data_IF_070225356013
#
_entry.id   IF_070225356013
#
_cell.length_a   1.000
_cell.length_b   1.000
_cell.length_c   1.000
_cell.angle_alpha   90.00
_cell.angle_beta   90.00
_cell.angle_gamma   90.00
#
_symmetry.space_group_name_H-M   'P 1'
#
loop_
_entity.id
_entity.type
_entity.pdbx_description
1 polymer ?
#
# COMPACT_ATOMS: atom_id res chain seq x y z
N UNK A 1 14.27 37.40 38.90
CA UNK A 1 14.35 36.03 38.20
C UNK A 1 13.03 35.37 37.95
N UNK A 2 13.51 34.86 36.23
CA UNK A 2 12.36 34.49 35.50
C UNK A 2 11.33 32.75 36.85
N UNK A 3 10.17 32.95 36.99
CA UNK A 3 9.46 32.17 37.94
C UNK A 3 9.11 30.80 36.85
N UNK A 4 8.58 29.97 37.60
CA UNK A 4 7.74 28.84 36.89
C UNK A 4 6.79 28.91 35.70
N UNK A 5 5.88 29.74 36.82
CA UNK A 5 4.80 30.45 36.04
C UNK A 5 4.30 31.46 35.03
N UNK A 6 5.52 32.06 34.49
CA UNK A 6 6.16 32.95 33.97
C UNK A 6 6.78 32.01 32.74
N UNK A 7 7.57 31.21 32.96
CA UNK A 7 7.81 29.94 31.70
C UNK A 7 6.70 29.38 31.39
N UNK A 8 5.64 28.67 31.75
CA UNK A 8 4.39 28.19 31.65
C UNK A 8 3.57 28.79 30.41
N UNK A 9 3.67 30.49 31.42
CA UNK A 9 3.17 31.13 30.19
C UNK A 9 3.23 31.50 29.16
N UNK A 10 4.85 31.28 28.67
CA UNK A 10 4.99 31.59 27.30
C UNK A 10 5.14 30.29 26.70
N UNK A 11 5.11 29.17 27.11
CA UNK A 11 5.10 28.21 26.53
C UNK A 11 4.31 27.82 25.96
N UNK A 12 2.38 28.37 26.79
CA UNK A 12 1.03 28.10 26.48
C UNK A 12 1.09 29.33 25.10
N UNK A 13 1.44 30.51 25.19
CA UNK A 13 1.37 31.33 24.30
C UNK A 13 2.01 31.05 22.64
N UNK A 14 3.25 30.55 23.08
CA UNK A 14 4.20 30.42 22.19
C UNK A 14 3.31 28.62 20.96
N UNK A 15 2.84 27.97 22.23
CA UNK A 15 2.02 26.39 21.63
C UNK A 15 1.05 27.26 21.08
N UNK A 16 -0.07 28.14 21.27
CA UNK A 16 -1.37 28.66 20.58
C UNK A 16 -0.77 29.53 19.05
N UNK A 17 0.20 30.11 19.29
CA UNK A 17 1.07 30.88 18.45
C UNK A 17 1.44 30.07 17.15
N UNK A 18 2.00 28.96 17.02
CA UNK A 18 2.27 27.78 16.23
C UNK A 18 1.30 27.15 15.73
N UNK A 19 -0.14 27.22 16.54
CA UNK A 19 -1.49 26.34 15.63
C UNK A 19 -1.54 27.51 15.26
N UNK A 20 -2.01 28.32 15.42
CA UNK A 20 -2.80 29.60 14.62
C UNK A 20 -2.22 29.50 13.57
N UNK A 21 -0.74 29.92 13.48
CA UNK A 21 -0.15 29.70 12.53
C UNK A 21 -0.39 28.75 11.24
N UNK A 22 -0.61 27.36 11.56
CA UNK A 22 -0.56 26.05 11.03
C UNK A 22 -1.92 25.98 10.25
N UNK A 23 -2.99 26.53 11.11
CA UNK A 23 -4.28 26.28 10.41
C UNK A 23 -4.22 27.62 9.55
N UNK A 24 -3.84 28.49 9.22
CA UNK A 24 -3.42 29.32 8.38
C UNK A 24 -2.99 29.61 7.46
N UNK A 25 -1.83 28.61 7.68
CA UNK A 25 -1.10 28.26 6.40
C UNK A 25 -1.93 26.92 5.80
N UNK A 26 -2.12 26.41 6.38
CA UNK A 26 -3.35 24.83 6.00
C UNK A 26 -4.53 25.52 5.53
N UNK A 27 -5.25 26.40 5.61
CA UNK A 27 -6.21 27.31 5.14
C UNK A 27 -5.73 27.74 3.98
N UNK A 28 -4.59 28.33 3.82
CA UNK A 28 -4.26 28.82 2.19
C UNK A 28 -3.91 27.48 1.38
N UNK A 29 -3.13 26.69 1.69
CA UNK A 29 -2.95 25.58 1.06
C UNK A 29 -3.88 25.02 0.27
N UNK A 30 -4.97 24.78 1.21
CA UNK A 30 -6.66 24.44 1.22
C UNK A 30 -7.39 25.13 -0.25
N UNK A 31 -6.98 26.02 -0.24
CA UNK A 31 -7.59 27.31 -1.24
C UNK A 31 -7.05 27.47 -2.20
N UNK A 32 -5.55 27.08 -1.92
CA UNK A 32 -4.65 26.77 -3.49
C UNK A 32 -4.76 25.76 -4.44
N UNK A 33 -5.15 24.54 -3.51
CA UNK A 33 -5.90 22.93 -3.61
C UNK A 33 -7.07 23.30 -4.80
N UNK A 34 -8.26 24.01 -4.02
CA UNK A 34 -9.21 24.07 -4.66
C UNK A 34 -9.19 24.80 -6.16
N UNK A 35 -8.55 26.21 -6.12
CA UNK A 35 -8.10 26.67 -7.11
C UNK A 35 -7.75 26.35 -8.59
N UNK A 36 -6.64 25.23 -8.30
CA UNK A 36 -5.91 24.05 -9.09
C UNK A 36 -7.12 23.01 -9.49
N UNK A 37 -7.79 22.67 -8.69
CA UNK A 37 -9.01 21.67 -9.10
C UNK A 37 -9.97 22.07 -10.15
N UNK A 38 -10.20 23.47 -9.39
CA UNK A 38 -11.03 24.07 -10.39
C UNK A 38 -10.39 24.29 -11.85
N UNK A 39 -9.72 25.08 -11.95
CA UNK A 39 -9.07 26.01 -12.88
C UNK A 39 -8.54 24.31 -14.12
N UNK A 40 -8.74 23.33 -13.80
CA UNK A 40 -7.94 22.45 -14.40
C UNK A 40 -9.19 21.42 -14.78
N UNK A 41 -10.53 21.70 -13.85
CA UNK A 41 -11.54 20.68 -14.32
C UNK A 41 -11.36 19.33 -13.35
N UNK A 42 -10.66 19.26 -12.53
CA UNK A 42 -9.74 18.29 -11.70
C UNK A 42 -10.92 16.97 -11.41
N UNK A 43 -10.96 16.08 -11.42
CA UNK A 43 -12.08 15.35 -10.74
C UNK A 43 -10.91 14.52 -9.60
N UNK A 44 -12.03 14.40 -8.78
CA UNK A 44 -11.61 13.95 -7.30
C UNK A 44 -10.82 12.75 -7.47
N UNK A 45 -11.21 11.62 -8.30
CA UNK A 45 -10.48 10.18 -8.85
C UNK A 45 -9.17 10.50 -9.49
N UNK A 46 -8.82 12.07 -9.96
CA UNK A 46 -7.44 12.25 -10.60
C UNK A 46 -6.88 12.86 -9.37
N UNK A 47 -7.08 13.42 -8.46
CA UNK A 47 -6.52 14.06 -7.09
C UNK A 47 -6.11 13.03 -5.85
N UNK A 48 -7.01 11.92 -5.30
CA UNK A 48 -6.63 10.93 -4.41
C UNK A 48 -6.72 9.70 -4.98
N UNK A 49 -6.63 9.07 -6.39
CA UNK A 49 -6.07 8.29 -7.16
C UNK A 49 -5.04 7.71 -6.46
N UNK A 50 -4.63 7.04 -5.21
CA UNK A 50 -3.35 6.58 -5.19
C UNK A 50 -2.58 5.34 -6.14
N UNK A 51 -1.82 6.21 -7.38
CA UNK A 51 -0.93 5.49 -8.18
C UNK A 51 -0.49 3.97 -7.30
N UNK A 52 -1.61 3.00 -7.54
CA UNK A 52 -0.71 1.12 -6.94
C UNK A 52 0.02 1.45 -7.99
N UNK A 53 1.55 1.24 -6.45
CA UNK A 53 3.35 1.38 -6.83
C UNK A 53 2.20 -0.33 -8.53
N UNK A 54 2.46 0.08 -9.48
CA UNK A 54 2.20 -1.04 -10.31
C UNK A 54 3.42 -2.25 -10.02
N UNK A 55 3.81 -2.42 -8.81
CA UNK A 55 4.78 -3.93 -8.56
C UNK A 55 3.47 -5.09 -8.82
N UNK A 56 3.10 -5.46 -10.00
CA UNK A 56 2.67 -6.38 -10.89
C UNK A 56 3.75 -7.58 -10.18
N UNK A 57 3.64 -7.88 -8.65
CA UNK A 57 3.93 -9.41 -8.36
C UNK A 57 3.34 -10.26 -9.30
N UNK A 58 3.49 -10.81 -10.47
CA UNK A 58 2.81 -11.46 -11.61
C UNK A 58 2.65 -12.98 -10.33
N UNK A 59 1.57 -12.60 -9.89
CA UNK A 59 1.06 -14.02 -8.95
C UNK A 59 1.63 -15.65 -9.86
N UNK A 60 2.80 -16.03 -10.27
CA UNK A 60 2.57 -17.28 -10.92
C UNK A 60 1.88 -17.95 -10.42
N UNK A 61 1.10 -18.59 -11.64
CA UNK A 61 0.41 -19.77 -10.93
C UNK A 61 1.20 -20.96 -10.28
N UNK A 62 0.26 -21.81 -9.37
CA UNK A 62 1.05 -22.58 -8.74
C UNK A 62 1.22 -23.90 -9.76
N UNK A 63 2.20 -24.63 -9.66
CA UNK A 63 2.97 -25.16 -10.51
C UNK A 63 2.56 -27.24 -9.89
N UNK A 64 3.00 -26.68 -8.52
CA UNK A 64 2.48 -28.00 -7.75
C UNK A 64 1.83 -27.69 -6.62
N UNK A 65 1.08 -28.72 -6.02
CA UNK A 65 0.31 -28.85 -5.30
C UNK A 65 0.32 -30.00 -3.71
N UNK A 66 0.39 -29.97 -2.51
CA UNK A 66 0.72 -30.98 -1.53
C UNK A 66 -0.70 -32.11 -1.80
N UNK A 67 -0.67 -33.15 -1.52
CA UNK A 67 -2.24 -33.66 -1.81
C UNK A 67 -2.05 -33.69 -0.25
N UNK A 68 -1.05 -33.66 0.57
CA UNK A 68 -2.14 -34.01 1.90
C UNK A 68 -2.35 -32.82 2.68
N UNK A 69 -2.12 -31.48 2.90
CA UNK A 69 -2.13 -30.11 3.13
C UNK A 69 -2.96 -28.86 2.04
N UNK A 70 -3.24 -29.82 0.58
CA UNK A 70 -3.19 -28.24 -0.30
C UNK A 70 -2.21 -27.43 -0.42
N UNK A 71 -1.10 -27.04 0.24
CA UNK A 71 -0.22 -26.37 -0.16
C UNK A 71 0.47 -26.24 -1.07
N UNK A 72 0.64 -24.81 -2.05
CA UNK A 72 0.93 -24.57 -3.69
C UNK A 72 2.27 -24.31 -3.44
N UNK A 73 3.23 -24.48 -4.74
CA UNK A 73 4.42 -23.64 -4.70
C UNK A 73 4.55 -23.70 -6.29
N UNK A 74 4.68 -21.96 -6.90
CA UNK A 74 4.62 -21.71 -8.23
C UNK A 74 5.92 -22.13 -8.87
N UNK A 75 6.92 -23.22 -8.30
CA UNK A 75 8.19 -23.36 -8.71
C UNK A 75 9.43 -22.49 -8.73
N UNK A 76 9.25 -21.24 -8.20
CA UNK A 76 9.86 -19.81 -7.97
C UNK A 76 10.25 -19.64 -6.54
N UNK A 77 11.39 -19.11 -6.33
CA UNK A 77 11.65 -18.83 -4.65
C UNK A 77 11.83 -19.81 -3.98
N UNK A 78 11.93 -20.28 -2.74
CA UNK A 78 12.00 -21.04 -1.36
C UNK A 78 11.79 -22.29 -2.21
N UNK A 79 12.07 -23.25 -1.80
CA UNK A 79 11.43 -24.58 -1.79
C UNK A 79 11.10 -25.27 -0.93
N UNK A 80 9.92 -25.27 -0.74
CA UNK A 80 8.78 -25.81 0.59
C UNK A 80 9.33 -27.72 1.02
N UNK A 81 9.48 -28.09 2.18
CA UNK A 81 10.19 -29.35 2.74
C UNK A 81 9.43 -30.11 2.18
N UNK A 82 8.03 -29.85 1.96
CA UNK A 82 7.26 -31.08 1.47
C UNK A 82 7.54 -31.77 0.54
N UNK A 83 8.00 -30.75 -0.62
CA UNK A 83 8.38 -31.25 -2.09
C UNK A 83 10.02 -31.49 -2.20
N UNK A 84 10.70 -30.85 -1.88
CA UNK A 84 12.01 -30.76 -1.15
C UNK A 84 13.01 -31.82 -1.51
N UNK A 85 12.73 -33.07 -0.87
CA UNK A 85 13.55 -34.37 -0.70
C UNK A 85 12.20 -35.67 -1.35
N UNK A 86 11.44 -35.14 -2.27
CA UNK A 86 10.13 -36.05 -3.34
C UNK A 86 10.62 -35.97 -4.46
N UNK A 87 9.79 -36.95 -5.43
CA UNK A 87 9.57 -36.67 -7.08
C UNK A 87 8.92 -35.62 -6.57
N UNK A 88 9.19 -34.52 -7.35
CA UNK A 88 8.32 -33.11 -8.01
C UNK A 88 7.38 -33.07 -8.69
N UNK A 89 7.19 -34.24 -9.52
CA UNK A 89 6.52 -34.62 -11.00
C UNK A 89 4.93 -35.35 -9.90
N UNK A 90 4.94 -35.81 -9.06
CA UNK A 90 4.01 -36.31 -7.89
C UNK A 90 3.15 -35.37 -7.31
N UNK A 91 3.83 -34.21 -7.34
CA UNK A 91 2.99 -33.15 -7.00
C UNK A 91 1.81 -31.95 -8.10
N UNK A 92 2.91 -32.25 -9.06
CA UNK A 92 2.53 -31.47 -10.65
C UNK A 92 0.89 -31.21 -10.54
N UNK A 93 0.95 -30.13 -10.70
CA UNK A 93 -0.95 -29.38 -11.42
C UNK A 93 -0.93 -29.94 -12.68
N UNK A 94 -1.74 -31.50 -12.80
CA UNK A 94 -1.89 -31.30 -14.53
C UNK A 94 -3.29 -30.11 -14.53
N UNK A 95 -2.86 -29.07 -15.26
CA UNK A 95 -3.75 -28.05 -16.21
C UNK A 95 -3.96 -28.91 -17.16
N UNK A 96 -5.24 -29.45 -16.68
CA UNK A 96 -6.09 -29.90 -18.26
C UNK A 96 -6.10 -28.54 -19.36
N UNK A 97 -5.74 -28.19 -19.89
CA UNK A 97 -5.98 -27.40 -20.91
C UNK A 97 -6.59 -28.55 -21.98
N UNK A 98 -8.03 -28.72 -21.88
CA UNK A 98 -8.26 -29.15 -23.00
C UNK A 98 -9.08 -27.89 -23.79
N UNK A 99 -8.15 -28.28 -25.40
CA UNK A 99 -8.70 -27.25 -26.44
C UNK A 99 -9.83 -27.65 -26.61
N UNK A 100 -10.86 -26.63 -26.51
CA UNK A 100 -11.91 -26.46 -27.27
C UNK A 100 -11.85 -26.15 -28.69
N UNK A 101 -12.33 -27.09 -29.07
CA UNK A 101 -12.77 -27.54 -30.59
C UNK A 101 -14.24 -27.83 -30.61
N UNK A 102 -15.00 -26.72 -31.19
CA UNK A 102 -16.22 -27.10 -31.57
C UNK A 102 -16.43 -25.17 -33.14
#
# INVERSE_FOLDING_TARGET
MTNYQELKQKLDALTAEAEAARLAERASVLDQVRENVALYALTQQEVFEQRRSSGKSSRVPPKYRDPATGATWSGRGREPAWIASQDHARFLIKTVRENAED
#
